data_IF_111802165481
#
_entry.id   IF_111802165481
#
_cell.length_a   1.000
_cell.length_b   1.000
_cell.length_c   1.000
_cell.angle_alpha   90.00
_cell.angle_beta   90.00
_cell.angle_gamma   90.00
#
_symmetry.space_group_name_H-M   'P 1'
#
loop_
_entity.id
_entity.type
_entity.pdbx_description
1 polymer ?
#
# COMPACT_ATOMS: atom_id res chain seq x y z
N UNK A 1 25.71 -29.15 -7.99
CA UNK A 1 24.14 -29.77 -7.83
C UNK A 1 23.65 -29.11 -6.92
N UNK A 2 24.02 -28.12 -5.59
CA UNK A 2 23.30 -27.29 -4.77
C UNK A 2 22.80 -26.37 -5.68
N UNK A 3 23.63 -25.83 -7.07
CA UNK A 3 22.91 -24.42 -7.30
C UNK A 3 21.31 -25.25 -7.37
N UNK A 4 21.13 -26.19 -8.57
CA UNK A 4 20.20 -26.01 -9.18
C UNK A 4 18.44 -26.15 -8.56
N UNK A 5 18.92 -27.00 -7.11
CA UNK A 5 18.05 -27.29 -6.14
C UNK A 5 17.39 -25.71 -5.17
N UNK A 6 18.79 -25.10 -5.43
CA UNK A 6 18.45 -24.01 -4.74
C UNK A 6 17.55 -22.94 -5.59
N UNK A 7 17.70 -22.79 -7.12
CA UNK A 7 17.04 -22.21 -8.11
C UNK A 7 15.00 -23.13 -7.41
N UNK A 8 15.08 -24.41 -7.82
CA UNK A 8 14.26 -24.91 -7.63
C UNK A 8 13.46 -24.07 -6.25
N UNK A 9 13.84 -24.43 -5.22
CA UNK A 9 13.53 -23.72 -4.13
C UNK A 9 12.50 -21.79 -4.65
N UNK A 10 13.84 -21.45 -5.04
CA UNK A 10 13.19 -20.21 -5.20
C UNK A 10 12.24 -20.05 -6.01
N UNK A 11 11.98 -20.92 -7.09
CA UNK A 11 10.86 -20.60 -7.72
C UNK A 11 9.73 -21.14 -7.33
N UNK A 12 9.94 -21.99 -6.17
CA UNK A 12 8.41 -22.44 -5.85
C UNK A 12 8.00 -21.57 -4.32
N UNK A 13 8.73 -21.02 -4.17
CA UNK A 13 8.34 -20.16 -3.38
C UNK A 13 7.81 -18.84 -4.25
N UNK A 14 8.21 -18.35 -5.35
CA UNK A 14 7.85 -17.49 -5.82
C UNK A 14 6.11 -17.58 -6.07
N UNK A 15 6.20 -18.98 -6.99
CA UNK A 15 4.93 -19.20 -7.25
C UNK A 15 3.96 -19.70 -5.83
N UNK A 16 4.33 -19.72 -4.90
CA UNK A 16 3.27 -19.70 -3.73
C UNK A 16 2.87 -18.49 -3.90
N UNK A 17 3.68 -17.05 -3.42
CA UNK A 17 3.50 -15.74 -3.11
C UNK A 17 2.53 -15.64 -4.23
N UNK A 18 2.76 -15.77 -5.60
CA UNK A 18 1.82 -15.61 -6.91
C UNK A 18 0.50 -15.56 -6.56
N UNK A 19 0.35 -17.06 -6.32
CA UNK A 19 -0.49 -17.50 -6.18
C UNK A 19 -1.45 -17.19 -4.19
N UNK A 20 -0.93 -16.78 -3.91
CA UNK A 20 -1.30 -15.91 -2.24
C UNK A 20 -1.70 -14.40 -3.08
N UNK A 21 -1.34 -13.68 -3.51
CA UNK A 21 -1.46 -12.63 -4.31
C UNK A 21 -2.69 -12.66 -5.01
N UNK A 22 -3.13 -13.66 -6.21
CA UNK A 22 -4.18 -13.85 -7.02
C UNK A 22 -5.43 -14.22 -6.11
N UNK A 23 -5.15 -15.30 -4.67
CA UNK A 23 -6.32 -15.35 -4.47
C UNK A 23 -6.39 -14.47 -3.22
N UNK A 24 -6.00 -13.20 -2.47
CA UNK A 24 -6.30 -12.49 -2.21
C UNK A 24 -7.23 -11.21 -3.23
N UNK A 25 -6.84 -10.86 -4.68
CA UNK A 25 -7.63 -10.25 -5.61
C UNK A 25 -9.09 -11.10 -5.77
N UNK A 26 -9.02 -12.08 -5.59
CA UNK A 26 -10.30 -12.78 -5.92
C UNK A 26 -11.05 -12.63 -4.87
N UNK A 27 -10.48 -12.86 -3.47
CA UNK A 27 -11.49 -12.67 -2.23
C UNK A 27 -12.02 -11.62 -1.79
N UNK A 28 -11.09 -10.28 -2.44
CA UNK A 28 -11.68 -8.65 -2.32
C UNK A 28 -11.79 -7.79 -2.90
N UNK A 29 -13.00 -7.04 -3.56
CA UNK A 29 -12.91 -6.38 -4.02
C UNK A 29 -11.94 -5.08 -4.05
N UNK A 30 -11.05 -4.56 -3.07
CA UNK A 30 -9.57 -3.83 -3.37
C UNK A 30 -9.23 -4.54 -2.87
N UNK A 31 -8.36 -5.47 -3.73
CA UNK A 31 -6.87 -6.63 -3.54
C UNK A 31 -5.76 -5.75 -3.87
N UNK A 32 -4.58 -6.90 -3.83
CA UNK A 32 -3.20 -6.07 -4.14
C UNK A 32 -3.11 -5.76 -5.26
N UNK A 33 -3.94 -5.94 -5.97
CA UNK A 33 -3.58 -5.74 -7.78
C UNK A 33 -4.25 -4.59 -7.73
N UNK A 34 -4.94 -3.73 -6.95
CA UNK A 34 -5.95 -2.66 -6.89
C UNK A 34 -5.05 -1.93 -6.70
N UNK A 35 -4.50 -2.08 -5.42
CA UNK A 35 -3.19 -1.35 -4.59
C UNK A 35 -1.81 -1.47 -5.29
N UNK A 36 -1.08 -2.13 -6.33
CA UNK A 36 -0.59 -2.15 -6.80
C UNK A 36 -0.34 -1.54 -8.12
N UNK A 37 -1.29 -1.31 -9.05
CA UNK A 37 -0.85 -0.85 -10.59
C UNK A 37 -2.53 0.17 -10.65
N UNK A 38 -3.79 -0.43 -10.31
CA UNK A 38 -5.00 0.33 -10.79
C UNK A 38 -5.38 1.74 -9.94
N UNK A 39 -5.21 1.76 -8.89
CA UNK A 39 -5.33 3.42 -8.02
C UNK A 39 -4.71 4.19 -8.83
N UNK A 40 -3.58 4.01 -8.49
CA UNK A 40 -2.84 5.31 -9.24
C UNK A 40 -2.48 5.37 -10.43
N UNK A 41 -2.95 4.16 -11.44
CA UNK A 41 -3.40 4.41 -12.97
C UNK A 41 -4.43 5.52 -12.93
N UNK A 42 -5.00 4.87 -12.60
CA UNK A 42 -6.54 5.66 -12.28
C UNK A 42 -6.57 7.16 -12.03
N UNK A 43 -5.87 7.51 -11.02
CA UNK A 43 -5.16 8.36 -10.42
C UNK A 43 -4.97 9.93 -11.12
N UNK A 44 -3.89 9.06 -12.00
CA UNK A 44 -3.31 9.56 -13.10
C UNK A 44 -4.33 10.05 -14.15
N UNK A 45 -4.63 9.31 -14.72
CA UNK A 45 -5.51 9.50 -15.66
C UNK A 45 -7.00 10.58 -15.61
N UNK A 46 -7.18 10.31 -14.45
CA UNK A 46 -8.25 11.56 -14.43
C UNK A 46 -8.20 12.74 -13.40
N UNK A 47 -6.66 12.60 -13.22
CA UNK A 47 -5.53 14.38 -12.51
C UNK A 47 -4.48 14.23 -13.42
N UNK A 48 -4.61 14.88 -14.69
CA UNK A 48 -3.32 15.08 -15.16
C UNK A 48 -2.71 15.93 -14.94
N UNK A 49 -2.88 16.72 -13.78
CA UNK A 49 -1.65 17.92 -13.52
C UNK A 49 -1.49 17.68 -11.86
N UNK A 50 -0.96 17.20 -11.73
CA UNK A 50 -0.40 16.50 -10.15
C UNK A 50 0.34 17.90 -9.56
N UNK A 51 0.74 18.89 -10.42
CA UNK A 51 1.37 19.96 -9.49
C UNK A 51 0.51 21.35 -9.19
N UNK A 52 -0.70 21.20 -9.80
CA UNK A 52 -1.92 22.40 -9.21
C UNK A 52 -2.66 21.51 -8.20
N UNK A 53 -3.26 20.39 -8.08
CA UNK A 53 -4.21 19.88 -7.31
C UNK A 53 -4.23 18.27 -7.10
N UNK A 54 -3.69 17.80 -6.32
CA UNK A 54 -3.56 16.30 -6.14
C UNK A 54 -4.61 15.84 -5.76
N UNK A 55 -5.54 14.63 -6.38
CA UNK A 55 -6.66 14.15 -5.55
C UNK A 55 -6.19 13.92 -4.42
N UNK A 56 -7.80 13.66 -3.50
CA UNK A 56 -7.95 13.13 -2.00
C UNK A 56 -8.26 11.79 -2.05
N UNK A 57 -7.44 10.52 -1.60
CA UNK A 57 -7.69 9.10 -1.77
C UNK A 57 -8.68 8.95 -0.47
N UNK A 58 -9.16 8.63 -0.17
CA UNK A 58 -9.45 8.38 1.01
C UNK A 58 -10.13 6.52 1.25
N UNK A 59 -9.95 6.06 2.18
CA UNK A 59 -10.29 4.56 2.43
C UNK A 59 -11.08 4.32 3.34
N UNK A 60 -12.45 3.81 3.38
CA UNK A 60 -13.87 3.92 4.04
C UNK A 60 -13.17 2.26 4.78
N UNK A 61 -13.06 2.09 6.14
CA UNK A 61 -13.05 0.86 6.35
C UNK A 61 -14.37 0.38 7.16
N UNK A 62 -14.71 -1.03 7.08
CA UNK A 62 -15.56 -1.67 7.39
C UNK A 62 -16.08 -1.21 8.76
N UNK A 63 -15.00 -0.81 10.00
CA UNK A 63 -15.51 -0.21 11.39
C UNK A 63 -15.86 1.35 11.16
N UNK A 64 -15.95 2.02 9.93
CA UNK A 64 -16.77 3.79 9.88
C UNK A 64 -15.47 4.37 9.89
N UNK A 65 -13.84 3.78 10.22
CA UNK A 65 -13.03 4.50 10.28
C UNK A 65 -12.58 4.58 8.61
N UNK A 66 -12.39 6.52 8.35
CA UNK A 66 -11.62 6.80 7.09
C UNK A 66 -10.31 7.55 6.90
N UNK A 67 -9.39 6.76 6.24
CA UNK A 67 -8.25 6.77 6.33
C UNK A 67 -7.92 8.30 4.75
N UNK A 68 -7.19 8.84 4.71
CA UNK A 68 -6.98 9.79 4.16
C UNK A 68 -5.15 9.53 3.56
N UNK A 69 -5.38 8.77 2.03
CA UNK A 69 -3.82 7.92 1.92
C UNK A 69 -3.46 9.26 1.22
N UNK A 70 -1.83 9.45 1.64
CA UNK A 70 -0.88 10.12 0.98
C UNK A 70 -0.37 9.47 -0.31
N UNK A 71 0.05 7.90 0.17
CA UNK A 71 0.81 6.84 -0.72
C UNK A 71 0.64 5.65 -0.36
N UNK A 72 0.91 4.49 -1.40
CA UNK A 72 0.83 3.66 -1.04
C UNK A 72 2.48 3.56 -1.10
N UNK A 73 3.15 2.20 0.37
CA UNK A 73 3.88 1.78 0.50
C UNK A 73 4.38 0.50 0.51
N UNK A 74 3.45 -0.35 0.22
CA UNK A 74 3.85 -1.77 -0.04
C UNK A 74 2.23 -2.50 0.37
N UNK A 75 2.20 -3.99 -0.59
CA UNK A 75 1.48 -4.58 -0.46
C UNK A 75 1.60 -6.13 -0.12
N UNK A 76 1.12 -6.56 0.70
CA UNK A 76 1.86 -7.99 0.76
C UNK A 76 0.46 -8.97 0.34
N UNK A 77 0.19 -10.30 0.56
CA UNK A 77 -1.00 -11.24 -0.15
C UNK A 77 -2.22 -11.11 1.21
N UNK A 78 -1.80 -10.27 2.23
CA UNK A 78 -3.27 -10.22 3.50
C UNK A 78 -3.08 -8.52 3.92
N UNK A 79 -2.53 -7.77 3.63
CA UNK A 79 -2.91 -6.35 3.46
C UNK A 79 -2.14 -5.39 3.29
N UNK A 80 -2.22 -4.28 2.91
CA UNK A 80 -1.69 -3.44 2.14
C UNK A 80 -1.12 -2.56 3.40
N UNK A 81 0.03 -1.55 3.13
CA UNK A 81 0.68 -0.69 3.93
C UNK A 81 0.78 0.89 3.20
N UNK A 82 -0.25 1.92 4.27
CA UNK A 82 -0.48 2.76 3.12
C UNK A 82 0.26 3.78 4.41
N UNK A 83 0.58 4.99 3.70
CA UNK A 83 1.16 5.91 4.39
C UNK A 83 -0.49 7.10 4.58
N UNK A 84 -0.92 7.54 5.50
CA UNK A 84 -1.57 8.12 6.01
C UNK A 84 -1.40 9.26 6.59
N UNK A 85 -2.51 10.45 6.49
CA UNK A 85 -2.40 11.67 6.81
C UNK A 85 -2.72 11.63 8.38
N UNK A 86 -2.18 12.26 9.22
CA UNK A 86 -2.56 12.22 10.60
C UNK A 86 -3.45 13.60 11.26
N UNK A 87 -4.68 13.76 11.03
CA UNK A 87 -5.56 14.41 10.79
C UNK A 87 -5.18 15.57 12.48
N UNK A 88 -5.20 14.17 13.46
CA UNK A 88 -4.48 15.04 14.79
C UNK A 88 -3.27 15.38 15.04
N UNK A 89 -2.31 15.34 14.26
CA UNK A 89 -1.23 16.64 14.27
C UNK A 89 -0.47 17.58 13.00
N UNK A 90 -2.39 18.35 13.02
CA UNK A 90 -2.12 19.49 12.23
C UNK A 90 -1.59 19.61 11.26
N UNK A 91 -1.61 18.49 10.21
CA UNK A 91 -1.27 18.21 8.73
C UNK A 91 0.22 18.24 8.69
N UNK A 92 0.70 18.20 9.70
CA UNK A 92 2.37 17.25 9.15
C UNK A 92 2.74 15.73 9.64
N UNK A 93 2.12 15.28 10.09
CA UNK A 93 1.96 13.90 10.72
C UNK A 93 2.07 12.71 9.20
N UNK A 94 2.35 11.81 9.43
CA UNK A 94 1.79 11.07 8.46
C UNK A 94 2.38 9.11 9.29
N UNK A 95 1.02 8.39 9.34
CA UNK A 95 1.30 7.42 9.90
C UNK A 95 1.25 6.35 9.07
N UNK A 96 1.84 5.06 9.24
CA UNK A 96 2.32 3.98 8.43
C UNK A 96 1.09 3.09 9.05
N UNK A 97 -0.12 2.63 8.00
CA UNK A 97 -1.16 1.93 8.52
C UNK A 97 -0.88 0.58 7.77
N UNK A 98 -1.18 -0.46 8.67
CA UNK A 98 -1.17 -1.90 7.66
C UNK A 98 -2.93 -2.25 7.73
N UNK A 99 -2.97 -2.40 6.30
CA UNK A 99 -4.63 -2.62 6.51
C UNK A 99 -4.60 -3.78 5.59
N UNK A 100 -5.85 -4.70 6.26
CA UNK A 100 -6.40 -5.90 5.99
C UNK A 100 -7.42 -6.09 4.61
N UNK A 101 -7.02 -6.40 3.73
CA UNK A 101 -7.65 -5.97 1.80
C UNK A 101 -9.19 -6.19 2.82
N UNK A 102 -9.98 -7.61 3.35
CA UNK A 102 -11.50 -7.36 3.75
C UNK A 102 -11.95 -6.48 4.85
N UNK A 103 -11.18 -5.63 5.51
CA UNK A 103 -11.80 -4.81 6.16
C UNK A 103 -12.19 -3.37 5.21
N UNK A 104 -11.65 -3.08 4.10
CA UNK A 104 -11.55 -1.75 3.22
C UNK A 104 -13.02 -1.82 2.11
N UNK A 105 -14.07 -1.00 2.63
CA UNK A 105 -15.52 -1.49 1.82
C UNK A 105 -15.25 -0.40 1.08
N UNK A 106 -14.81 0.69 1.01
CA UNK A 106 -15.16 2.01 -0.22
C UNK A 106 -13.62 2.60 -0.35
N UNK A 107 -13.30 2.90 -1.56
CA UNK A 107 -12.30 3.87 -1.73
C UNK A 107 -13.23 4.96 -2.63
N UNK A 108 -13.24 6.19 -2.28
CA UNK A 108 -13.25 7.31 -2.67
C UNK A 108 -11.91 8.50 -3.28
N UNK A 109 -12.13 8.47 -4.43
CA UNK A 109 -11.29 9.65 -5.12
C UNK A 109 -12.05 10.99 -5.18
N UNK A 110 -11.05 11.81 -4.75
CA UNK A 110 -11.97 12.98 -5.08
C UNK A 110 -11.18 13.87 -5.49
N UNK A 111 -11.55 15.36 -6.74
CA UNK A 111 -10.47 16.02 -7.43
C UNK A 111 -10.58 17.37 -6.16
N UNK A 112 -9.67 17.73 -5.96
CA UNK A 112 -9.79 18.98 -5.04
C UNK A 112 -9.39 20.12 -5.86
N UNK A 113 -10.41 21.15 -6.21
CA UNK A 113 -10.03 22.77 -6.19
C UNK A 113 -10.04 23.39 -5.30
N UNK A 114 -8.26 23.58 -5.48
CA UNK A 114 -7.84 24.89 -4.63
C UNK A 114 -8.21 25.19 -3.70
N UNK A 115 -7.35 25.11 -2.19
CA UNK A 115 -7.72 25.76 -1.21
C UNK A 115 -7.98 24.25 -0.06
N UNK A 116 -6.32 23.93 0.55
CA UNK A 116 -6.82 23.29 1.71
C UNK A 116 -5.50 22.57 1.71
N UNK A 117 -5.13 22.11 3.41
CA UNK A 117 -3.90 22.15 3.73
C UNK A 117 -3.63 20.59 3.45
N UNK A 118 -4.95 19.83 3.23
CA UNK A 118 -4.39 18.22 3.19
C UNK A 118 -3.46 18.07 2.07
N UNK A 119 -2.77 17.28 2.31
CA UNK A 119 -1.65 16.56 1.50
C UNK A 119 -2.96 15.73 0.72
N UNK A 120 -2.76 15.99 -0.57
CA UNK A 120 -2.63 14.72 -1.76
C UNK A 120 -2.64 13.61 -1.82
N UNK A 121 -3.10 12.83 -2.44
CA UNK A 121 -2.41 11.09 -2.84
C UNK A 121 -1.48 11.59 -4.32
N UNK A 122 -0.20 11.41 -4.06
CA UNK A 122 0.98 10.80 -4.96
C UNK A 122 1.51 9.52 -4.55
N UNK A 123 1.58 9.13 -5.99
CA UNK A 123 2.07 7.95 -6.15
C UNK A 123 3.58 7.91 -7.19
N UNK A 124 4.27 8.21 -7.12
CA UNK A 124 5.40 8.37 -7.60
C UNK A 124 6.55 7.58 -7.89
N UNK A 125 6.22 6.52 -6.67
CA UNK A 125 7.58 5.02 -6.75
C UNK A 125 6.21 3.64 -6.99
N UNK A 126 6.48 2.87 -7.53
CA UNK A 126 5.96 1.62 -7.59
C UNK A 126 5.55 1.00 -6.12
N UNK A 127 4.53 0.66 -4.95
CA UNK A 127 4.44 -0.19 -3.91
C UNK A 127 5.78 -1.41 -4.20
N UNK A 128 5.96 -1.48 -3.01
CA UNK A 128 7.08 -2.38 -2.73
C UNK A 128 6.21 -3.63 -2.61
N UNK A 129 6.70 -5.49 -2.98
CA UNK A 129 5.97 -6.57 -3.03
C UNK A 129 6.51 -6.88 -1.75
N UNK A 130 5.60 -6.98 -0.62
CA UNK A 130 6.26 -7.27 0.89
C UNK A 130 5.56 -8.54 1.36
N UNK A 131 6.54 -9.66 1.45
CA UNK A 131 6.10 -10.83 1.94
C UNK A 131 6.42 -11.02 3.40
N UNK A 132 6.45 -12.23 3.95
CA UNK A 132 6.33 -12.61 5.36
C UNK A 132 7.89 -13.03 5.30
N UNK A 133 8.61 -13.57 4.49
CA UNK A 133 10.05 -13.18 4.89
C UNK A 133 10.64 -12.13 4.98
N UNK A 134 10.47 -10.95 4.35
CA UNK A 134 10.75 -9.65 4.17
C UNK A 134 10.00 -9.00 5.48
N UNK A 135 9.04 -8.92 5.82
CA UNK A 135 8.61 -9.19 7.38
C UNK A 135 9.35 -9.71 8.47
N UNK A 136 9.95 -10.79 8.40
CA UNK A 136 10.66 -11.02 9.45
C UNK A 136 11.93 -10.84 9.07
N UNK A 137 12.85 -10.32 8.18
CA UNK A 137 13.95 -9.81 8.20
C UNK A 137 14.06 -8.58 9.27
N UNK A 138 13.12 -7.86 8.43
CA UNK A 138 12.80 -6.39 8.92
C UNK A 138 12.83 -6.25 10.62
N UNK A 139 11.86 -7.38 11.46
CA UNK A 139 11.71 -7.72 12.73
C UNK A 139 13.24 -7.96 13.10
N UNK A 140 13.95 -8.87 12.49
CA UNK A 140 15.62 -9.13 13.52
C UNK A 140 16.56 -8.30 12.69
N UNK A 141 16.50 -7.10 12.27
CA UNK A 141 17.33 -6.06 11.75
C UNK A 141 17.32 -4.73 12.62
N UNK A 142 16.24 -4.53 13.20
CA UNK A 142 16.31 -3.68 13.89
C UNK A 142 16.96 -3.10 15.33
N UNK A 143 17.01 -4.43 15.75
CA UNK A 143 17.99 -4.13 17.10
C UNK A 143 19.53 -3.93 17.16
N UNK A 144 20.10 -4.25 16.28
CA UNK A 144 21.37 -3.57 15.67
C UNK A 144 21.31 -2.15 15.08
N UNK A 145 20.32 -1.51 15.20
CA UNK A 145 20.55 -0.12 14.89
C UNK A 145 20.68 0.75 16.46
N UNK A 146 19.23 -0.06 16.86
CA UNK A 146 19.02 0.46 18.32
C UNK A 146 19.92 0.57 19.37
N UNK A 147 21.31 -0.58 19.11
CA UNK A 147 22.31 -0.60 19.83
C UNK A 147 23.73 1.06 19.46
N UNK A 148 23.41 1.85 18.82
CA UNK A 148 23.92 3.00 18.68
C UNK A 148 23.03 4.19 19.06
#
# INVERSE_FOLDING_TARGET
>A
MSEIQARSDAGSEGLKTAAAFTRADRACAFGPSFFMGHLGRFVRDRCPDPKENLPVVQICLADGEALDVCHIVGVSPRWVMLAVSDAASHGDGMTIELVPYDLIQRVCIRTRRGEGASIGFSQTRAPEIIDAETLLRAAILPDHESAH
#
